data_IF_167321904006
#
_entry.id   IF_167321904006
#
_cell.length_a   1.000
_cell.length_b   1.000
_cell.length_c   1.000
_cell.angle_alpha   90.00
_cell.angle_beta   90.00
_cell.angle_gamma   90.00
#
_symmetry.space_group_name_H-M   'P 1'
#
loop_
_entity.id
_entity.type
_entity.pdbx_description
1 polymer ?
#
# COMPACT_ATOMS: atom_id res chain seq x y z
N UNK A 1 9.85 0.13 -12.67
CA UNK A 1 11.14 -0.04 -12.92
C UNK A 1 11.60 -1.38 -12.85
N UNK A 2 11.18 -2.53 -11.95
CA UNK A 2 11.87 -3.35 -11.12
C UNK A 2 11.81 -4.73 -12.51
N UNK A 3 11.04 -4.65 -13.89
CA UNK A 3 11.20 -5.20 -14.65
C UNK A 3 12.58 -5.15 -15.40
N UNK A 4 13.75 -4.10 -14.98
CA UNK A 4 14.81 -3.64 -15.43
C UNK A 4 15.72 -3.95 -14.77
N UNK A 5 15.05 -4.54 -13.48
CA UNK A 5 16.64 -5.10 -12.27
C UNK A 5 16.29 -7.05 -12.44
N UNK A 6 15.28 -7.47 -12.53
CA UNK A 6 14.73 -8.51 -12.77
C UNK A 6 15.61 -10.00 -13.43
N UNK A 7 16.38 -10.84 -13.05
CA UNK A 7 17.10 -11.90 -14.13
C UNK A 7 16.00 -12.60 -14.63
N UNK A 8 16.33 -13.04 -15.58
CA UNK A 8 15.38 -14.10 -16.40
C UNK A 8 15.93 -15.11 -15.76
N UNK A 9 15.04 -16.53 -16.53
CA UNK A 9 15.35 -17.80 -16.16
C UNK A 9 16.71 -18.10 -16.64
N UNK A 10 17.83 -17.54 -17.77
CA UNK A 10 19.17 -17.63 -18.49
C UNK A 10 20.26 -16.71 -16.91
N UNK A 11 19.24 -16.14 -16.05
CA UNK A 11 20.13 -15.47 -14.92
C UNK A 11 20.55 -13.42 -15.40
N UNK A 12 20.02 -13.29 -16.62
CA UNK A 12 20.29 -12.31 -17.16
C UNK A 12 18.81 -10.95 -17.04
N UNK A 13 19.76 -9.99 -16.47
CA UNK A 13 18.98 -8.81 -16.37
C UNK A 13 18.91 -7.62 -17.02
N UNK A 14 17.58 -7.03 -17.64
CA UNK A 14 17.81 -5.97 -18.18
C UNK A 14 18.53 -4.67 -18.25
N UNK A 15 19.15 -4.73 -16.76
CA UNK A 15 20.07 -3.34 -16.48
C UNK A 15 21.49 -4.05 -16.96
N UNK A 16 21.63 -5.09 -17.47
CA UNK A 16 22.87 -5.68 -18.23
C UNK A 16 23.02 -5.03 -19.41
N UNK A 17 21.51 -4.27 -19.97
CA UNK A 17 21.70 -4.09 -21.86
C UNK A 17 21.48 -2.34 -21.84
N UNK A 18 20.91 -1.79 -21.02
CA UNK A 18 20.32 -0.36 -20.77
C UNK A 18 20.68 0.19 -19.07
N UNK A 19 20.08 1.68 -19.44
CA UNK A 19 20.53 2.65 -18.40
C UNK A 19 18.78 3.02 -18.06
N UNK A 20 18.63 3.04 -16.70
CA UNK A 20 17.42 3.73 -16.48
C UNK A 20 17.99 5.13 -16.36
N UNK A 21 17.37 6.65 -17.37
CA UNK A 21 18.22 7.93 -17.04
C UNK A 21 17.40 8.44 -16.24
N UNK A 22 16.58 8.94 -16.19
CA UNK A 22 15.11 9.86 -15.67
C UNK A 22 13.74 9.30 -15.28
N UNK A 23 13.08 9.19 -14.41
CA UNK A 23 11.61 9.10 -14.30
C UNK A 23 10.99 10.31 -14.37
N UNK A 24 10.02 10.58 -15.71
CA UNK A 24 8.17 11.92 -16.08
C UNK A 24 7.82 11.84 -15.91
N UNK A 25 7.00 12.35 -14.75
CA UNK A 25 5.35 12.53 -15.21
C UNK A 25 4.88 13.77 -15.52
N UNK A 26 3.68 14.03 -15.81
CA UNK A 26 2.89 14.95 -16.50
C UNK A 26 1.78 14.75 -16.33
N UNK A 27 2.00 16.32 -15.43
CA UNK A 27 0.53 16.24 -14.69
C UNK A 27 -0.11 17.34 -15.17
N UNK A 28 -1.57 16.86 -16.05
CA UNK A 28 -2.56 18.08 -16.37
C UNK A 28 -3.15 18.96 -15.26
N UNK A 29 -2.57 20.39 -15.30
CA UNK A 29 -2.90 20.98 -13.77
C UNK A 29 -4.43 21.75 -14.34
N UNK A 30 -5.13 21.31 -15.26
CA UNK A 30 -6.59 21.75 -14.92
C UNK A 30 -7.86 20.58 -14.14
N UNK A 31 -7.08 19.38 -14.74
CA UNK A 31 -7.70 18.55 -13.92
C UNK A 31 -7.24 18.11 -12.82
N UNK A 32 -5.77 18.46 -12.43
CA UNK A 32 -5.41 17.62 -10.81
C UNK A 32 -6.27 18.23 -10.06
N UNK A 33 -6.30 19.61 -10.32
CA UNK A 33 -6.98 20.67 -9.42
C UNK A 33 -8.67 20.02 -8.99
N UNK A 34 -9.20 19.42 -10.32
CA UNK A 34 -10.42 19.24 -9.64
C UNK A 34 -10.75 17.35 -9.35
N UNK A 35 -9.46 17.03 -9.58
CA UNK A 35 -9.52 15.24 -9.12
C UNK A 35 -8.77 15.73 -7.88
N UNK A 36 -7.60 16.50 -7.26
CA UNK A 36 -7.24 16.68 -5.91
C UNK A 36 -8.23 17.46 -4.83
N UNK A 37 -9.71 17.35 -4.81
CA UNK A 37 -10.84 18.11 -4.10
C UNK A 37 -10.03 18.17 -2.60
N UNK A 38 -10.83 19.18 -2.15
CA UNK A 38 -10.46 19.95 -0.77
C UNK A 38 -9.89 19.51 0.15
N UNK A 39 -7.98 20.25 0.49
CA UNK A 39 -7.22 19.14 1.76
C UNK A 39 -7.99 19.06 2.93
N UNK A 40 -8.96 19.68 3.55
CA UNK A 40 -9.69 19.39 4.36
C UNK A 40 -10.39 18.23 4.48
N UNK A 41 -10.96 17.66 3.44
CA UNK A 41 -11.49 16.57 3.16
C UNK A 41 -10.82 14.99 3.31
N UNK A 42 -9.49 15.55 3.02
CA UNK A 42 -8.06 14.29 3.07
C UNK A 42 -7.74 14.05 4.37
N UNK A 43 -7.90 14.85 5.55
CA UNK A 43 -7.30 15.03 6.64
C UNK A 43 -8.62 14.13 7.65
N UNK A 44 -9.96 13.89 7.61
CA UNK A 44 -11.24 13.76 8.31
C UNK A 44 -11.54 12.47 7.99
N UNK A 45 -10.96 12.25 6.27
CA UNK A 45 -11.12 10.38 5.66
C UNK A 45 -10.15 9.55 6.16
N UNK A 46 -9.65 8.93 7.17
CA UNK A 46 -8.87 8.44 7.93
C UNK A 46 -9.36 6.64 7.81
N UNK A 47 -10.11 6.37 7.38
CA UNK A 47 -10.70 5.03 6.86
C UNK A 47 -11.66 4.96 5.55
N UNK A 48 -11.18 4.65 4.90
CA UNK A 48 -12.32 5.10 3.19
C UNK A 48 -12.77 3.87 2.71
N UNK A 49 -14.01 3.24 3.41
CA UNK A 49 -14.47 1.31 3.17
C UNK A 49 -15.44 1.60 2.15
N UNK A 50 -15.31 2.44 0.53
CA UNK A 50 -15.88 2.25 -0.32
C UNK A 50 -15.47 2.14 -1.65
N UNK A 51 -16.28 1.75 -2.55
CA UNK A 51 -15.80 1.79 -4.17
C UNK A 51 -16.28 3.22 -4.83
N UNK A 52 -15.55 4.13 -5.01
CA UNK A 52 -15.53 5.26 -5.56
C UNK A 52 -14.53 5.83 -6.21
N UNK A 53 -14.93 5.98 -7.96
CA UNK A 53 -14.02 5.62 -8.73
C UNK A 53 -12.98 6.89 -8.47
N UNK A 54 -13.02 7.73 -8.24
CA UNK A 54 -12.47 9.37 -7.98
C UNK A 54 -11.72 8.91 -6.70
N UNK A 55 -11.74 7.93 -5.83
CA UNK A 55 -10.37 7.84 -4.72
C UNK A 55 -9.30 7.28 -5.21
N UNK A 56 -9.51 6.65 -6.45
CA UNK A 56 -8.41 5.70 -7.18
C UNK A 56 -7.71 6.60 -7.92
N UNK A 57 -8.25 7.43 -8.98
CA UNK A 57 -7.37 9.02 -9.77
C UNK A 57 -6.54 9.45 -8.18
N UNK A 58 -6.77 9.63 -7.78
CA UNK A 58 -6.29 10.81 -6.28
C UNK A 58 -5.07 10.47 -6.20
N UNK A 59 -5.45 8.38 -5.79
CA UNK A 59 -4.15 7.96 -5.15
C UNK A 59 -2.69 7.21 -6.35
N UNK A 60 -3.87 7.36 -7.54
CA UNK A 60 -2.36 7.44 -8.61
C UNK A 60 -1.53 8.33 -8.86
N UNK A 61 -2.38 9.81 -8.80
CA UNK A 61 -1.77 11.03 -8.87
C UNK A 61 -0.53 11.20 -8.16
N UNK A 62 -1.01 11.04 -6.78
CA UNK A 62 0.35 10.95 -5.60
C UNK A 62 1.44 10.78 -6.03
N UNK A 63 0.94 8.91 -6.44
CA UNK A 63 1.94 8.23 -6.45
C UNK A 63 2.59 8.11 -7.89
N UNK A 64 2.54 8.63 -8.76
CA UNK A 64 3.22 9.23 -10.09
C UNK A 64 4.20 10.79 -9.91
N UNK A 65 2.79 11.52 -9.03
CA UNK A 65 4.10 12.48 -8.59
C UNK A 65 5.31 12.11 -7.47
N UNK A 66 5.27 11.13 -6.60
CA UNK A 66 6.18 11.18 -5.59
C UNK A 66 7.37 10.44 -6.30
N UNK A 67 7.52 9.93 -6.95
CA UNK A 67 8.55 9.06 -7.56
C UNK A 67 9.28 9.71 -8.80
N UNK A 68 8.45 10.78 -9.69
CA UNK A 68 9.43 11.39 -10.44
C UNK A 68 10.26 12.15 -10.06
N UNK A 69 11.34 12.17 -11.19
CA UNK A 69 12.52 13.20 -10.91
C UNK A 69 12.15 14.03 -11.67
N UNK A 70 11.00 14.47 -12.98
CA UNK A 70 11.12 15.66 -13.09
C UNK A 70 9.46 15.56 -13.24
N UNK A 71 9.01 16.59 -12.82
CA UNK A 71 7.24 16.63 -13.16
C UNK A 71 7.15 17.93 -14.24
N UNK A 72 6.68 17.52 -15.24
CA UNK A 72 6.08 18.24 -16.37
C UNK A 72 4.75 18.79 -15.85
N UNK A 73 4.34 19.79 -15.17
CA UNK A 73 3.00 20.68 -15.25
C UNK A 73 2.43 21.08 -16.86
N UNK A 74 1.52 20.43 -17.40
CA UNK A 74 1.31 20.79 -18.80
C UNK A 74 -0.12 21.51 -18.70
N UNK A 75 -0.43 22.26 -19.62
CA UNK A 75 -1.86 22.65 -19.95
C UNK A 75 -1.92 24.20 -18.69
N UNK A 76 -0.79 24.73 -18.84
CA UNK A 76 -0.54 25.42 -17.72
C UNK A 76 -1.44 27.68 -18.55
N UNK A 77 -1.59 27.36 -19.20
CA UNK A 77 -2.38 27.85 -20.12
C UNK A 77 -3.73 27.98 -19.87
N UNK A 78 -4.41 26.87 -19.15
CA UNK A 78 -5.73 26.93 -19.00
C UNK A 78 -6.60 27.37 -17.87
N UNK A 79 -5.38 27.44 -16.76
CA UNK A 79 -5.51 27.64 -15.55
C UNK A 79 -5.47 28.95 -14.92
N UNK A 80 -5.56 29.44 -13.72
CA UNK A 80 -5.61 31.04 -13.11
C UNK A 80 -4.12 30.66 -12.68
N UNK A 81 -3.64 31.87 -12.75
CA UNK A 81 -2.03 32.34 -11.99
C UNK A 81 -2.17 31.70 -10.34
N UNK A 82 -3.04 31.85 -9.89
CA UNK A 82 -3.27 31.83 -8.55
C UNK A 82 -3.73 29.94 -8.45
N UNK A 83 -4.50 29.35 -9.07
CA UNK A 83 -4.66 27.66 -9.14
C UNK A 83 -3.31 27.23 -9.53
N UNK A 84 -2.70 27.73 -10.35
CA UNK A 84 -1.20 27.17 -10.90
C UNK A 84 -0.18 27.20 -9.38
N UNK A 85 -0.25 27.99 -8.57
CA UNK A 85 0.17 28.52 -7.86
C UNK A 85 0.05 27.67 -6.13
N UNK A 86 -1.00 27.31 -6.08
CA UNK A 86 -1.61 26.32 -5.41
C UNK A 86 -1.10 24.64 -6.02
N UNK A 87 -1.37 24.75 -6.93
CA UNK A 87 -0.43 23.33 -7.57
C UNK A 87 0.62 22.64 -7.46
N UNK A 88 1.71 24.05 -7.74
CA UNK A 88 2.86 24.14 -7.43
C UNK A 88 3.45 23.62 -6.05
N UNK A 89 2.66 24.41 -5.16
CA UNK A 89 2.92 24.02 -3.62
C UNK A 89 2.59 22.68 -3.13
N UNK A 90 1.17 22.15 -3.80
CA UNK A 90 1.00 20.70 -3.48
C UNK A 90 1.94 19.47 -3.89
N UNK A 91 2.54 19.87 -5.02
CA UNK A 91 3.79 18.88 -6.23
C UNK A 91 4.44 19.33 -4.84
N UNK A 92 5.13 20.32 -4.47
CA UNK A 92 5.75 20.47 -3.67
C UNK A 92 6.34 20.09 -1.97
N UNK A 93 4.89 19.62 -1.66
CA UNK A 93 4.84 18.94 -0.29
C UNK A 93 5.12 17.47 -0.73
N UNK A 94 4.72 17.11 -1.69
CA UNK A 94 4.61 15.64 -2.43
C UNK A 94 5.68 15.20 -2.78
N UNK A 95 6.68 16.22 -3.45
CA UNK A 95 7.63 15.65 -3.75
C UNK A 95 8.33 16.98 -3.74
N UNK A 96 9.54 16.99 -2.86
CA UNK A 96 10.14 18.35 -2.94
C UNK A 96 11.70 18.14 -3.91
N UNK A 97 12.12 16.90 -3.84
CA UNK A 97 13.23 17.01 -4.62
C UNK A 97 12.94 17.03 -6.69
N UNK A 98 11.57 17.10 -6.98
CA UNK A 98 11.71 16.97 -8.19
C UNK A 98 11.83 18.20 -9.04
N UNK A 99 12.53 17.88 -9.89
CA UNK A 99 12.17 18.86 -10.97
C UNK A 99 10.81 19.52 -11.73
N UNK A 100 10.21 20.82 -11.25
CA UNK A 100 9.13 21.09 -11.62
C UNK A 100 9.05 21.99 -12.82
N UNK A 101 8.56 21.39 -13.76
CA UNK A 101 8.62 22.29 -15.25
C UNK A 101 7.30 22.66 -15.87
N UNK A 102 7.08 23.83 -16.56
CA UNK A 102 5.53 24.20 -16.43
C UNK A 102 5.08 24.35 -18.31
N UNK A 103 4.15 23.73 -18.49
CA UNK A 103 4.14 23.83 -20.15
C UNK A 103 2.89 23.82 -20.58
N UNK A 104 2.77 24.19 -22.23
CA UNK A 104 1.86 24.04 -22.78
C UNK A 104 1.92 23.52 -23.88
N UNK A 105 0.86 22.31 -24.25
CA UNK A 105 1.15 20.90 -25.01
C UNK A 105 2.41 19.97 -24.83
N UNK A 106 2.91 20.17 -23.71
CA UNK A 106 3.78 19.13 -23.22
C UNK A 106 5.26 19.80 -23.58
N UNK A 107 5.41 21.14 -24.40
CA UNK A 107 6.77 21.70 -24.48
C UNK A 107 7.65 22.04 -23.68
N UNK A 108 8.62 21.49 -23.38
CA UNK A 108 9.56 21.08 -22.40
C UNK A 108 10.74 21.02 -23.27
N UNK A 109 12.32 21.87 -22.82
CA UNK A 109 13.60 21.17 -23.26
C UNK A 109 13.73 19.72 -23.58
N UNK A 110 13.89 19.06 -23.89
CA UNK A 110 14.70 17.79 -23.90
C UNK A 110 15.50 17.63 -23.27
N UNK A 111 16.39 18.30 -23.45
CA UNK A 111 17.69 18.23 -22.37
C UNK A 111 17.38 17.97 -20.94
N UNK A 112 16.08 18.30 -20.07
CA UNK A 112 15.72 18.25 -19.05
C UNK A 112 14.98 17.40 -18.56
N UNK A 113 14.62 16.60 -19.80
CA UNK A 113 13.85 15.09 -19.50
C UNK A 113 14.75 14.09 -19.69
N UNK A 114 15.42 14.07 -20.80
CA UNK A 114 16.19 12.95 -21.54
C UNK A 114 18.06 13.38 -21.55
N UNK A 115 18.78 11.97 -21.09
CA UNK A 115 20.48 11.93 -20.45
C UNK A 115 20.38 12.87 -19.28
N UNK A 116 19.71 13.09 -18.19
CA UNK A 116 19.87 13.93 -17.30
C UNK A 116 20.89 13.03 -16.14
N UNK A 117 20.57 12.15 -16.08
CA UNK A 117 21.06 11.11 -14.77
C UNK A 117 20.48 11.52 -13.51
N UNK A 118 19.18 11.94 -13.90
CA UNK A 118 18.49 12.19 -12.33
C UNK A 118 17.82 11.21 -11.75
N UNK A 119 17.77 10.51 -12.29
CA UNK A 119 17.68 8.87 -11.96
C UNK A 119 19.12 7.96 -11.50
N UNK A 120 18.56 7.79 -10.30
CA UNK A 120 20.15 7.51 -9.59
C UNK A 120 18.92 5.97 -8.81
N UNK A 121 19.35 4.85 -9.15
CA UNK A 121 18.79 3.49 -8.84
C UNK A 121 18.79 3.70 -7.34
N UNK A 122 19.53 4.04 -6.50
CA UNK A 122 20.01 4.70 -5.08
C UNK A 122 18.65 5.78 -4.64
N UNK A 123 18.14 6.15 -5.11
CA UNK A 123 16.88 7.20 -4.64
C UNK A 123 15.72 6.37 -5.70
N UNK A 124 15.89 5.47 -5.97
CA UNK A 124 14.24 5.06 -6.53
C UNK A 124 13.89 3.61 -5.48
N UNK A 125 15.01 3.25 -4.54
CA UNK A 125 15.09 2.21 -3.65
C UNK A 125 14.63 2.97 -2.19
N UNK A 126 14.75 4.51 -2.26
CA UNK A 126 13.71 5.19 -1.11
C UNK A 126 12.46 5.96 -1.67
N UNK A 127 11.57 5.21 -2.50
CA UNK A 127 10.34 5.59 -2.98
C UNK A 127 9.65 4.23 -3.21
N UNK A 128 8.33 4.36 -2.55
CA UNK A 128 7.98 3.22 -1.79
C UNK A 128 7.39 1.97 -2.87
N UNK A 129 7.63 2.14 -3.61
CA UNK A 129 7.07 1.11 -4.62
C UNK A 129 7.63 -0.24 -4.92
N UNK A 130 9.36 -0.68 -4.25
CA UNK A 130 9.66 -1.08 -4.93
C UNK A 130 9.86 -2.79 -4.64
N UNK A 131 8.65 -2.86 -4.64
CA UNK A 131 8.03 -4.97 -4.67
C UNK A 131 8.11 -5.85 -3.66
N UNK A 132 7.30 -6.81 -4.18
CA UNK A 132 6.80 -8.36 -3.48
C UNK A 132 8.43 -9.61 -4.17
N UNK A 133 8.61 -10.10 -3.33
CA UNK A 133 8.64 -11.44 -3.46
C UNK A 133 9.09 -11.91 -2.03
N UNK A 134 7.77 -13.05 -1.17
CA UNK A 134 7.75 -13.61 0.05
C UNK A 134 8.20 -14.53 0.35
N UNK A 135 9.46 -14.95 -0.36
CA UNK A 135 10.27 -15.62 -0.14
C UNK A 135 11.48 -15.81 0.01
N UNK A 136 12.08 -15.76 1.55
CA UNK A 136 12.71 -16.51 2.14
C UNK A 136 14.26 -15.36 2.11
N UNK A 137 14.88 -15.06 3.55
CA UNK A 137 15.95 -15.01 4.02
C UNK A 137 16.57 -14.35 2.41
N UNK A 138 16.98 -12.64 2.47
CA UNK A 138 18.46 -12.38 2.44
C UNK A 138 17.75 -10.44 2.79
N UNK A 139 19.00 -10.38 4.22
CA UNK A 139 19.26 -8.91 4.04
C UNK A 139 19.74 -7.92 3.03
N UNK A 140 19.07 -7.79 1.82
CA UNK A 140 19.61 -6.35 0.99
C UNK A 140 19.14 -5.29 1.65
N UNK A 141 19.40 -4.84 2.37
CA UNK A 141 18.88 -3.14 2.21
C UNK A 141 20.10 -2.35 2.94
N UNK A 142 20.09 -1.16 2.67
CA UNK A 142 21.34 -0.33 2.47
C UNK A 142 21.37 0.46 3.94
N UNK A 143 22.27 -0.37 4.82
CA UNK A 143 22.54 0.46 5.83
C UNK A 143 23.28 2.04 6.15
N UNK A 144 23.34 2.40 4.72
CA UNK A 144 23.82 4.02 3.96
C UNK A 144 22.58 4.68 4.71
N UNK A 145 21.95 4.36 4.56
CA UNK A 145 20.42 5.63 4.49
C UNK A 145 19.03 5.07 5.96
N UNK A 146 19.76 3.78 6.34
CA UNK A 146 18.48 3.73 7.34
C UNK A 146 17.31 3.51 7.61
N UNK A 147 17.01 3.26 5.54
CA UNK A 147 15.95 2.34 5.78
C UNK A 147 15.78 0.74 5.52
N UNK A 148 15.16 0.13 6.00
CA UNK A 148 14.58 -1.37 6.80
C UNK A 148 12.87 -1.34 6.10
N UNK A 149 13.36 -2.80 5.43
CA UNK A 149 11.94 -4.23 5.30
C UNK A 149 11.86 -4.79 6.48
N UNK A 150 10.59 -5.52 6.62
CA UNK A 150 10.59 -6.72 7.45
C UNK A 150 9.29 -6.64 7.43
N UNK A 151 9.49 -8.60 7.54
CA UNK A 151 7.83 -9.29 6.86
C UNK A 151 7.43 -9.73 8.37
N UNK A 152 5.99 -9.21 8.95
CA UNK A 152 5.77 -9.81 9.86
C UNK A 152 4.80 -11.11 9.59
N UNK A 153 5.16 -11.93 10.21
CA UNK A 153 3.93 -13.21 9.98
C UNK A 153 3.39 -13.75 11.38
N UNK A 154 2.06 -14.26 11.48
CA UNK A 154 1.78 -14.67 12.36
C UNK A 154 0.63 -15.88 11.85
N UNK A 155 0.08 -16.73 12.24
CA UNK A 155 -0.72 -18.01 12.44
C UNK A 155 -2.08 -17.23 13.33
N UNK A 156 -2.21 -16.22 13.38
CA UNK A 156 -3.04 -15.61 14.34
C UNK A 156 -4.05 -15.05 13.91
N UNK A 157 -4.91 -14.64 14.17
CA UNK A 157 -6.19 -14.02 13.87
C UNK A 157 -5.90 -12.33 14.36
N UNK A 158 -5.96 -10.96 13.97
CA UNK A 158 -6.18 -9.94 15.09
C UNK A 158 -7.54 -9.77 15.45
N UNK A 159 -7.85 -9.30 16.69
CA UNK A 159 -8.58 -8.78 17.00
C UNK A 159 -9.05 -7.37 16.84
N UNK A 160 -10.32 -7.22 15.70
CA UNK A 160 -11.47 -5.84 14.98
C UNK A 160 -10.68 -4.70 15.74
N UNK A 161 -11.42 -4.74 17.29
CA UNK A 161 -11.24 -3.51 17.65
C UNK A 161 -10.05 -2.93 18.13
N UNK A 162 -8.87 -3.65 18.93
CA UNK A 162 -7.55 -3.85 19.38
C UNK A 162 -6.79 -3.07 17.86
N UNK A 163 -7.01 -3.89 16.96
CA UNK A 163 -6.55 -3.63 15.87
C UNK A 163 -7.28 -2.38 14.94
N UNK A 164 -8.51 -2.01 14.93
CA UNK A 164 -8.81 -0.23 15.07
C UNK A 164 -7.85 0.59 15.61
N UNK A 165 -8.16 0.24 16.86
CA UNK A 165 -7.61 1.03 17.93
C UNK A 165 -6.35 1.91 17.84
N UNK A 166 -5.46 0.54 17.43
CA UNK A 166 -3.95 1.10 17.11
C UNK A 166 -3.81 1.83 16.07
N UNK A 167 -4.64 1.20 14.62
CA UNK A 167 -4.57 2.43 13.45
C UNK A 167 -4.93 3.56 13.95
N UNK A 168 -6.26 3.60 14.38
CA UNK A 168 -6.89 5.02 14.49
C UNK A 168 -5.90 6.04 15.89
N UNK A 169 -5.59 5.39 16.76
CA UNK A 169 -4.71 6.14 18.08
C UNK A 169 -3.02 5.94 17.09
N UNK A 170 -2.70 5.46 16.58
CA UNK A 170 -1.78 5.25 15.60
C UNK A 170 -0.77 7.06 15.29
N UNK A 171 0.15 7.19 15.85
CA UNK A 171 0.53 8.38 15.85
C UNK A 171 1.48 8.41 14.80
N UNK A 172 1.89 9.65 13.75
CA UNK A 172 2.70 9.03 12.54
C UNK A 172 3.89 9.47 13.57
N UNK A 173 4.61 10.71 14.52
CA UNK A 173 5.91 10.55 15.17
C UNK A 173 6.30 9.99 16.32
N UNK A 174 5.00 9.25 17.35
CA UNK A 174 5.31 8.33 18.29
C UNK A 174 4.94 7.08 18.23
N UNK A 175 3.77 6.55 17.26
CA UNK A 175 2.82 5.15 17.31
C UNK A 175 3.45 4.45 16.41
N UNK A 176 2.01 4.02 16.39
CA UNK A 176 2.14 2.59 15.06
C UNK A 176 3.29 2.85 13.66
N UNK A 177 2.94 4.48 13.39
CA UNK A 177 3.22 4.56 12.16
C UNK A 177 4.77 5.31 11.63
N UNK A 178 5.28 5.20 13.13
CA UNK A 178 6.44 5.97 13.82
C UNK A 178 7.45 5.48 12.63
N UNK A 179 8.13 6.28 11.84
CA UNK A 179 9.55 5.66 10.62
C UNK A 179 8.83 4.83 9.30
N UNK A 180 7.33 4.70 9.75
CA UNK A 180 7.02 3.41 8.62
C UNK A 180 6.22 4.35 7.32
N UNK A 181 7.29 4.06 6.38
CA UNK A 181 6.88 4.86 5.30
C UNK A 181 5.72 4.17 3.76
N UNK A 182 5.78 2.66 4.55
CA UNK A 182 4.84 1.95 3.54
C UNK A 182 4.08 0.70 4.30
N UNK A 183 2.96 0.10 4.28
CA UNK A 183 2.81 -1.41 4.42
C UNK A 183 1.68 -2.19 3.71
N UNK A 184 2.36 -3.58 3.25
CA UNK A 184 1.26 -3.97 2.47
C UNK A 184 0.78 -5.78 2.77
N UNK A 185 0.36 -6.19 2.53
CA UNK A 185 0.35 -7.89 2.97
C UNK A 185 -1.39 -8.17 3.23
N UNK A 186 -1.59 -9.26 3.36
CA UNK A 186 -2.93 -9.92 3.86
C UNK A 186 -2.78 -9.76 5.60
N UNK A 187 -3.68 -9.74 5.87
CA UNK A 187 -4.82 -9.63 7.39
C UNK A 187 -5.71 -10.43 7.20
N UNK A 188 -5.68 -11.02 8.89
CA UNK A 188 -6.33 -12.15 8.85
C UNK A 188 -7.06 -11.74 9.98
N UNK A 189 -8.65 -11.03 10.06
CA UNK A 189 -9.22 -10.31 11.11
C UNK A 189 -10.48 -11.65 11.74
N UNK A 190 -10.47 -11.73 13.25
CA UNK A 190 -11.60 -12.33 13.86
C UNK A 190 -13.04 -12.62 13.50
N UNK A 191 -13.69 -11.32 13.50
CA UNK A 191 -15.05 -10.74 13.10
C UNK A 191 -15.21 -11.72 11.32
N UNK A 192 -14.50 -11.93 10.99
CA UNK A 192 -14.37 -12.30 9.28
C UNK A 192 -13.20 -13.07 9.00
N UNK A 193 -13.21 -14.23 9.77
CA UNK A 193 -12.53 -15.01 10.18
C UNK A 193 -12.27 -16.22 8.64
N UNK A 194 -13.14 -16.21 7.74
CA UNK A 194 -13.35 -17.14 6.45
C UNK A 194 -12.60 -16.39 5.40
N UNK A 195 -12.62 -14.48 5.89
CA UNK A 195 -12.03 -13.83 4.58
C UNK A 195 -10.96 -13.83 4.79
N UNK A 196 -9.69 -13.58 3.72
CA UNK A 196 -8.61 -12.37 3.59
C UNK A 196 -8.70 -11.01 3.35
N UNK A 197 -7.75 -10.25 3.93
CA UNK A 197 -8.30 -8.77 3.70
C UNK A 197 -6.55 -8.11 3.14
N UNK A 198 -6.93 -7.47 2.13
CA UNK A 198 -5.63 -6.99 1.59
C UNK A 198 -5.45 -5.50 1.94
N UNK A 199 -4.77 -5.27 2.62
CA UNK A 199 -4.46 -4.24 3.55
C UNK A 199 -3.41 -3.54 2.51
N UNK A 200 -3.08 -2.30 2.50
CA UNK A 200 -2.35 -1.00 1.92
C UNK A 200 -2.37 -0.42 2.79
N UNK A 201 -1.09 0.67 3.21
CA UNK A 201 -0.67 1.59 3.81
C UNK A 201 0.34 2.53 3.20
N UNK A 202 -0.22 3.72 2.67
CA UNK A 202 1.05 4.61 2.36
C UNK A 202 1.31 6.07 3.17
N UNK A 203 2.05 6.44 3.91
CA UNK A 203 1.73 7.60 4.38
C UNK A 203 0.40 7.45 5.25
N UNK A 204 -0.26 8.52 5.39
CA UNK A 204 -1.44 8.63 6.42
C UNK A 204 -2.62 7.86 5.66
N UNK A 205 -2.51 7.34 4.70
CA UNK A 205 -3.57 6.65 3.76
C UNK A 205 -3.60 5.01 3.99
N UNK A 206 -4.55 4.30 4.27
CA UNK A 206 -4.64 3.83 4.84
C UNK A 206 -6.10 2.44 4.54
N UNK A 207 -6.16 1.58 3.50
CA UNK A 207 -6.97 0.23 3.23
C UNK A 207 -6.79 -0.67 3.20
N UNK A 208 -8.10 -1.38 3.53
CA UNK A 208 -8.33 -2.51 3.96
C UNK A 208 -9.35 -3.27 3.10
N UNK A 209 -9.57 -4.15 2.23
CA UNK A 209 -10.08 -4.76 0.89
C UNK A 209 -10.30 -5.83 1.00
N UNK A 210 -11.91 -6.48 1.17
CA UNK A 210 -11.83 -8.00 1.23
C UNK A 210 -10.80 -8.22 -0.40
N UNK A 211 -9.75 -9.49 0.15
CA UNK A 211 -9.00 -10.15 -1.17
C UNK A 211 -9.86 -11.60 -1.08
N UNK A 212 -10.68 -12.21 -0.76
CA UNK A 212 -11.56 -13.19 -0.83
C UNK A 212 -11.82 -14.31 0.07
N UNK A 213 -12.28 -15.43 -0.01
CA UNK A 213 -12.51 -16.61 0.91
C UNK A 213 -10.48 -17.24 1.78
N UNK A 214 -9.92 -17.33 2.50
CA UNK A 214 -9.18 -18.73 2.46
C UNK A 214 -9.54 -19.78 1.90
N UNK A 215 -8.35 -20.48 1.18
CA UNK A 215 -8.79 -22.07 0.84
C UNK A 215 -9.28 -22.73 1.86
N UNK A 216 -9.25 -22.71 3.13
CA UNK A 216 -9.55 -23.19 3.98
C UNK A 216 -10.92 -22.82 4.68
N UNK A 217 -11.21 -22.01 4.30
CA UNK A 217 -12.78 -21.34 4.35
C UNK A 217 -13.50 -21.55 2.84
N UNK A 218 -13.39 -21.46 1.55
CA UNK A 218 -13.80 -21.67 0.26
C UNK A 218 -14.90 -23.02 0.16
N UNK A 219 -15.64 -22.54 -0.37
CA UNK A 219 -16.19 -23.15 -0.81
C UNK A 219 -15.66 -24.50 -1.88
N UNK A 220 -16.34 -26.01 -1.95
CA UNK A 220 -14.89 -26.74 -2.63
C UNK A 220 -15.25 -26.72 -4.34
N UNK A 221 -16.39 -25.70 -4.80
CA UNK A 221 -17.07 -25.75 -5.74
C UNK A 221 -15.78 -24.37 -6.13
N UNK A 222 -15.49 -23.44 -5.20
CA UNK A 222 -14.38 -22.50 -5.87
C UNK A 222 -12.86 -23.19 -5.95
N UNK A 223 -12.54 -24.28 -5.15
CA UNK A 223 -10.98 -24.65 -5.52
C UNK A 223 -10.48 -25.01 -6.51
N UNK A 224 -9.37 -25.12 -7.16
CA UNK A 224 -8.70 -25.55 -8.21
C UNK A 224 -8.85 -26.59 -8.40
N UNK A 225 -9.18 -27.27 -10.25
CA UNK A 225 -9.59 -28.57 -10.71
C UNK A 225 -8.02 -29.39 -10.65
N UNK A 226 -6.88 -28.71 -11.12
CA UNK A 226 -5.77 -29.10 -10.92
C UNK A 226 -4.98 -29.79 -9.65
N UNK A 227 -4.86 -31.02 -9.72
CA UNK A 227 -4.42 -31.67 -8.66
C UNK A 227 -2.90 -31.04 -7.68
N UNK A 228 -2.03 -30.51 -8.62
CA UNK A 228 -0.70 -30.01 -8.71
C UNK A 228 -1.24 -28.73 -7.88
N UNK A 229 -2.01 -27.85 -8.21
CA UNK A 229 -2.32 -26.29 -7.61
C UNK A 229 -3.25 -27.00 -6.22
N UNK A 230 -3.67 -27.81 -6.22
CA UNK A 230 -4.53 -28.65 -5.11
C UNK A 230 -3.23 -28.94 -3.83
N UNK A 231 -2.20 -29.33 -4.40
CA UNK A 231 -1.51 -29.86 -3.57
C UNK A 231 -0.40 -28.96 -2.75
N UNK A 232 -0.19 -27.75 -3.79
CA UNK A 232 0.68 -26.62 -3.37
C UNK A 232 -0.21 -25.61 -2.27
N UNK A 233 -1.39 -25.12 -2.64
CA UNK A 233 -2.28 -24.73 -1.52
C UNK A 233 -2.21 -25.65 0.06
N UNK A 234 -2.49 -26.82 0.09
CA UNK A 234 -2.39 -27.90 0.95
C UNK A 234 -0.85 -27.65 1.36
N UNK A 235 -0.36 -27.21 0.86
CA UNK A 235 1.06 -27.49 1.62
C UNK A 235 1.69 -26.40 2.48
N UNK A 236 0.75 -25.59 2.08
CA UNK A 236 0.77 -24.39 2.68
C UNK A 236 -0.13 -24.10 4.13
N UNK A 237 -0.94 -25.11 4.61
CA UNK A 237 -1.61 -24.88 5.60
C UNK A 237 -0.83 -25.62 7.08
N UNK A 238 -1.53 -24.91 7.96
CA UNK A 238 -0.65 -24.90 8.82
C UNK A 238 -2.14 -24.89 10.36
N UNK A 239 -1.65 -25.69 10.95
CA UNK A 239 -2.63 -25.95 12.11
C UNK A 239 -4.04 -26.16 12.01
N UNK A 240 -4.86 -25.56 13.03
CA UNK A 240 -6.47 -25.90 12.32
C UNK A 240 -7.21 -25.12 11.21
N UNK A 241 -6.33 -24.31 11.51
CA UNK A 241 -7.23 -23.09 10.68
C UNK A 241 -6.61 -22.93 8.75
N UNK A 242 -5.33 -24.13 8.59
CA UNK A 242 -5.21 -24.39 7.30
C UNK A 242 -4.25 -23.17 7.01
N UNK A 243 -4.64 -22.25 5.31
CA UNK A 243 -3.90 -20.89 5.17
C UNK A 243 -4.11 -19.68 5.89
N UNK A 244 -4.62 -19.85 6.45
CA UNK A 244 -4.84 -18.79 6.99
C UNK A 244 -3.80 -17.77 8.28
N UNK A 245 -3.49 -16.43 7.47
CA UNK A 245 -2.34 -16.10 8.64
C UNK A 245 -2.60 -14.50 8.43
N UNK A 246 -1.62 -14.19 8.80
CA UNK A 246 -1.22 -12.79 8.96
C UNK A 246 0.16 -12.38 8.09
N UNK A 247 0.72 -11.62 7.05
CA UNK A 247 1.43 -11.37 6.50
C UNK A 247 1.47 -9.95 5.47
N UNK A 248 2.02 -9.27 6.44
CA UNK A 248 2.59 -8.15 5.93
C UNK A 248 4.10 -7.34 5.98
N UNK A 249 4.30 -7.11 5.05
CA UNK A 249 5.64 -6.34 4.43
C UNK A 249 5.29 -4.73 5.28
N UNK A 250 6.51 -4.36 5.53
CA UNK A 250 6.65 -3.11 6.34
C UNK A 250 8.00 -2.77 5.81
N UNK A 251 7.71 -1.15 5.63
CA UNK A 251 9.23 -0.08 5.02
C UNK A 251 9.09 0.81 5.42
N UNK A 252 10.29 1.31 6.33
CA UNK A 252 10.02 1.76 6.58
C UNK A 252 11.96 2.81 7.18
N UNK A 253 12.12 3.65 8.19
CA UNK A 253 13.55 4.77 8.19
C UNK A 253 13.59 4.69 9.39
N UNK A 254 14.61 3.80 9.95
CA UNK A 254 14.78 3.98 11.38
C UNK A 254 13.52 3.88 12.05
N UNK A 255 12.42 2.81 11.70
CA UNK A 255 11.84 1.67 12.52
C UNK A 255 11.67 1.16 13.19
N UNK A 256 11.13 1.19 14.36
CA UNK A 256 11.70 -0.05 15.50
C UNK A 256 10.71 -1.01 15.26
N UNK A 257 11.14 -2.00 14.51
CA UNK A 257 10.78 -3.28 13.95
C UNK A 257 9.90 -4.29 15.32
N UNK A 258 10.72 -4.38 16.32
CA UNK A 258 9.87 -4.87 17.72
C UNK A 258 9.13 -4.18 18.32
N UNK A 259 8.86 -2.95 18.41
CA UNK A 259 7.92 -1.73 18.56
C UNK A 259 6.83 -2.23 18.04
N UNK A 260 7.24 -2.42 16.92
CA UNK A 260 5.97 -2.79 15.72
C UNK A 260 5.15 -4.10 15.68
N UNK A 261 6.16 -4.90 15.65
CA UNK A 261 5.51 -6.45 15.68
C UNK A 261 5.20 -6.59 17.24
N UNK A 262 5.33 -5.97 18.50
CA UNK A 262 4.83 -6.10 19.36
C UNK A 262 3.45 -5.35 19.22
N UNK A 263 3.48 -4.14 18.93
CA UNK A 263 2.36 -3.60 18.55
C UNK A 263 1.01 -4.37 18.20
N UNK A 264 1.35 -5.14 17.25
CA UNK A 264 0.60 -5.79 16.30
C UNK A 264 0.31 -7.32 17.12
N UNK A 265 1.24 -7.93 17.65
CA UNK A 265 0.78 -9.07 19.06
C UNK A 265 0.17 -8.56 20.02
N UNK A 266 -0.25 -7.31 20.28
CA UNK A 266 -0.82 -6.67 21.32
C UNK A 266 -2.18 -6.75 20.98
N UNK A 267 -2.65 -6.92 19.28
CA UNK A 267 -3.67 -7.21 18.97
C UNK A 267 -4.24 -8.40 18.38
N UNK A 268 -3.78 -9.25 18.61
CA UNK A 268 -3.88 -11.13 17.85
C UNK A 268 -4.48 -11.71 19.21
N UNK A 269 -4.99 -11.87 19.12
CA UNK A 269 -5.78 -13.18 20.32
C UNK A 269 -5.18 -13.70 21.09
N UNK A 270 -5.92 -13.70 22.32
CA UNK A 270 -5.24 -13.99 23.37
C UNK A 270 -5.46 -15.60 23.17
N UNK A 271 -4.65 -16.48 23.90
CA UNK A 271 -4.97 -17.87 23.54
C UNK A 271 -6.69 -18.36 23.86
N UNK A 272 -6.88 -17.53 25.46
CA UNK A 272 -7.93 -17.72 25.65
C UNK A 272 -9.18 -17.27 24.67
N UNK A 273 -8.88 -16.26 23.80
CA UNK A 273 -9.67 -15.81 22.79
C UNK A 273 -9.67 -16.90 21.85
N UNK A 274 -8.62 -17.28 21.20
CA UNK A 274 -8.68 -18.33 20.30
C UNK A 274 -9.42 -19.68 20.54
N UNK A 275 -9.23 -20.33 21.89
CA UNK A 275 -10.01 -21.49 22.22
C UNK A 275 -11.46 -20.91 21.86
N UNK A 276 -11.83 -19.92 21.60
CA UNK A 276 -13.33 -19.77 21.88
C UNK A 276 -14.42 -20.06 20.01
N UNK A 277 -12.83 -20.24 18.92
CA UNK A 277 -13.24 -20.18 17.92
C UNK A 277 -14.24 -19.52 17.42
N UNK A 278 -14.66 -19.14 15.83
CA UNK A 278 -14.74 -18.31 14.78
C UNK A 278 -16.19 -18.12 15.16
N UNK A 279 -17.10 -19.19 15.60
CA UNK A 279 -19.05 -19.00 15.70
C UNK A 279 -18.96 -17.61 16.97
N UNK A 280 -17.67 -17.74 17.96
CA UNK A 280 -17.57 -16.18 18.92
C UNK A 280 -17.11 -15.01 18.40
N UNK A 281 -15.98 -15.36 17.65
CA UNK A 281 -15.06 -14.39 17.05
C UNK A 281 -15.80 -13.14 15.85
N UNK A 282 -16.87 -14.41 15.19
CA UNK A 282 -18.15 -13.35 13.94
C UNK A 282 -18.95 -12.16 14.77
N UNK A 283 -18.58 -12.51 16.39
CA UNK A 283 -19.69 -11.62 17.42
C UNK A 283 -18.92 -10.54 17.66
N UNK A 284 -17.57 -10.27 17.65
CA UNK A 284 -16.52 -9.46 17.92
C UNK A 284 -16.86 -7.76 17.65
N UNK A 285 -17.15 -7.32 18.10
CA UNK A 285 -17.32 -5.41 18.35
C UNK A 285 -16.21 -5.23 16.50
N UNK A 286 -16.86 -4.82 15.46
CA UNK A 286 -16.12 -4.29 14.45
C UNK A 286 -15.90 -3.52 13.82
N UNK A 287 -14.89 -2.22 14.60
CA UNK A 287 -15.47 -0.62 14.17
C UNK A 287 -15.13 -1.14 12.09
N UNK A 288 -14.20 -2.27 11.41
CA UNK A 288 -14.13 -1.89 10.70
C UNK A 288 -15.27 -2.86 9.43
N UNK A 289 -16.00 -2.68 9.64
CA UNK A 289 -17.16 -3.15 9.06
C UNK A 289 -17.77 -2.43 8.63
N UNK A 290 -17.93 -2.24 6.79
CA UNK A 290 -18.48 -1.02 6.28
C UNK A 290 -19.99 -0.92 6.90
N UNK A 291 -20.17 0.80 7.49
CA UNK A 291 -21.92 0.67 7.73
C UNK A 291 -22.95 0.57 6.53
N UNK A 292 -23.79 -0.76 6.64
CA UNK A 292 -24.66 -1.38 6.16
C UNK A 292 -25.67 -0.09 5.69
N UNK A 293 -25.37 0.07 4.46
CA UNK A 293 -26.60 1.12 4.09
C UNK A 293 -27.70 0.60 4.34
N UNK A 294 -28.74 1.35 4.92
CA UNK A 294 -29.82 0.46 5.46
C UNK A 294 -30.89 0.63 3.81
N UNK A 295 -31.08 -0.37 3.71
CA UNK A 295 -31.65 -0.83 2.22
C UNK A 295 -32.25 -2.06 2.26
N UNK A 296 -32.09 -2.75 3.50
CA UNK A 296 -32.79 -3.95 3.32
C UNK A 296 -34.52 -4.29 4.17
N UNK A 297 -34.88 -2.63 3.96
CA UNK A 297 -36.75 -2.41 4.81
C UNK A 297 -37.45 -2.26 3.87
N UNK A 298 -37.51 -2.18 2.46
CA UNK A 298 -38.22 -2.24 1.45
C UNK A 298 -38.33 -4.08 0.57
N UNK A 299 -38.59 -5.03 0.68
CA UNK A 299 -38.69 -6.49 0.33
C UNK A 299 -39.49 -7.15 1.19
N UNK A 300 -40.98 -6.91 1.44
CA UNK A 300 -42.08 -7.41 1.91
C UNK A 300 -43.05 -7.17 1.10
#
# INVERSE_FOLDING_TARGET
AETFTFEDEEGKSLSEIADLDTMVTVVDAGNFMKDFGSWDDLTDRRIGLNEEDDRNIVDLLVEQVEFANVIVINKTDLISPYDLEQLDRIIQKLNPNALVLHSTESRVPLSEILGTNRFQLAEAETMPDWLADPRGEEQTETEEYGISSFVYRRNRPLHPKRFNDLVIKGDLDEGFFAGILRSKGLLWLASRHDCAFDWSQAGCSIRLNPAGYWWAAAPEEEWPEDEDQIAEIRANFVGEYGDRHQELVFIGQNSDQHLIESMLDDCLLTDEEFVQGPAVWEKYEDPLRPLESENEANAL
#
